data_IF_083391943527
#
_entry.id   IF_083391943527
#
_cell.length_a   1.000
_cell.length_b   1.000
_cell.length_c   1.000
_cell.angle_alpha   90.00
_cell.angle_beta   90.00
_cell.angle_gamma   90.00
#
_symmetry.space_group_name_H-M   'P 1'
#
loop_
_entity.id
_entity.type
_entity.pdbx_description
1 polymer ?
#
# COMPACT_ATOMS: atom_id res chain seq x y z
N UNK A 1 35.46 -25.54 17.82
CA UNK A 1 35.11 -24.21 17.68
C UNK A 1 33.89 -23.66 18.32
N UNK A 2 33.98 -22.17 18.96
CA UNK A 2 33.03 -21.75 19.42
C UNK A 2 31.97 -21.49 18.20
N UNK A 3 30.57 -22.17 18.65
CA UNK A 3 29.40 -22.30 17.87
C UNK A 3 28.18 -21.04 18.27
N UNK A 4 27.22 -20.49 17.70
CA UNK A 4 26.15 -20.15 18.46
C UNK A 4 26.40 -18.44 17.84
N UNK A 5 27.62 -18.47 17.40
CA UNK A 5 27.91 -16.85 16.90
C UNK A 5 27.51 -16.56 15.33
N UNK A 6 27.52 -17.46 14.94
CA UNK A 6 26.99 -17.44 12.91
C UNK A 6 28.02 -16.28 12.12
N UNK A 7 29.39 -16.61 12.59
CA UNK A 7 30.48 -15.44 12.03
C UNK A 7 30.26 -14.20 11.82
N UNK A 8 28.86 -13.87 12.69
CA UNK A 8 28.18 -12.38 13.06
C UNK A 8 29.41 -11.56 13.71
N UNK A 9 29.35 -10.33 13.59
CA UNK A 9 30.41 -9.34 14.66
C UNK A 9 29.14 -7.87 14.49
N UNK A 10 28.99 -7.58 15.49
CA UNK A 10 28.69 -5.62 15.90
C UNK A 10 29.99 -4.82 15.72
N UNK A 11 29.76 -4.17 14.76
CA UNK A 11 31.25 -3.24 15.15
C UNK A 11 30.95 -2.24 15.94
N UNK A 12 31.88 -1.63 16.76
CA UNK A 12 32.20 -0.93 17.50
C UNK A 12 31.62 0.72 16.80
N UNK A 13 31.00 0.86 15.84
CA UNK A 13 30.46 1.91 14.74
C UNK A 13 29.08 1.46 14.98
N UNK A 14 28.79 0.31 15.00
CA UNK A 14 27.34 -0.10 15.19
C UNK A 14 26.89 0.17 16.49
N UNK A 15 27.75 -0.58 17.32
CA UNK A 15 26.85 -0.28 18.64
C UNK A 15 27.12 1.00 19.26
N UNK A 16 28.03 2.38 18.62
CA UNK A 16 27.80 3.33 18.91
C UNK A 16 26.39 4.37 18.23
N UNK A 17 26.06 3.58 17.43
CA UNK A 17 24.49 3.91 16.13
C UNK A 17 23.45 3.36 17.66
N UNK A 18 23.96 2.10 17.77
CA UNK A 18 22.51 1.45 18.38
C UNK A 18 22.35 1.94 20.06
N UNK A 19 23.50 2.71 20.58
CA UNK A 19 23.57 3.28 21.92
C UNK A 19 22.68 4.48 21.94
N UNK A 20 22.27 4.84 21.10
CA UNK A 20 21.92 6.17 20.77
C UNK A 20 20.32 6.12 21.27
N UNK A 21 20.09 7.22 22.25
CA UNK A 21 18.64 7.11 22.99
C UNK A 21 17.73 7.41 22.06
N UNK A 22 16.29 6.77 22.12
CA UNK A 22 15.25 6.79 21.01
C UNK A 22 15.15 5.74 20.26
N UNK A 23 14.17 6.74 19.16
CA UNK A 23 14.82 6.03 17.55
C UNK A 23 15.84 6.62 16.29
N UNK A 24 16.75 5.73 16.08
CA UNK A 24 17.12 5.73 14.91
C UNK A 24 16.83 6.23 13.60
N UNK A 25 16.85 7.91 13.65
CA UNK A 25 16.07 8.37 12.31
C UNK A 25 17.26 8.70 11.47
N UNK A 26 16.98 9.05 9.83
CA UNK A 26 17.77 8.95 9.44
C UNK A 26 18.83 10.29 9.60
N UNK A 27 18.83 11.48 10.52
CA UNK A 27 20.03 12.17 10.90
C UNK A 27 20.46 11.58 12.35
N UNK A 28 20.50 10.32 12.99
CA UNK A 28 21.21 9.51 13.60
C UNK A 28 21.89 8.39 13.11
N UNK A 29 21.58 8.20 11.55
CA UNK A 29 22.54 7.03 10.95
C UNK A 29 21.94 6.11 10.69
N UNK A 30 20.39 6.16 10.70
CA UNK A 30 19.57 4.73 10.15
C UNK A 30 20.18 3.97 9.11
N UNK A 31 20.29 4.21 7.82
CA UNK A 31 20.42 4.31 6.60
C UNK A 31 22.21 3.61 6.74
N UNK A 32 23.23 4.00 7.70
CA UNK A 32 24.59 3.88 7.93
C UNK A 32 24.30 2.55 8.13
N UNK A 33 23.27 2.38 9.93
CA UNK A 33 23.30 1.06 10.14
C UNK A 33 22.42 0.39 9.61
N UNK A 34 21.93 0.19 8.66
CA UNK A 34 20.86 -0.49 7.72
C UNK A 34 22.02 -1.48 7.22
N UNK A 35 22.84 -0.33 6.23
CA UNK A 35 24.18 -0.69 5.09
C UNK A 35 24.91 -1.90 6.18
N UNK A 36 25.02 -1.02 6.75
CA UNK A 36 26.44 -2.06 8.20
C UNK A 36 25.53 -3.33 8.79
N UNK A 37 24.54 -3.70 8.81
CA UNK A 37 23.40 -4.46 9.31
C UNK A 37 23.52 -5.58 8.20
N UNK A 38 23.30 -5.23 6.67
CA UNK A 38 23.38 -5.71 5.81
C UNK A 38 24.56 -6.79 5.42
N UNK A 39 25.52 -5.63 5.24
CA UNK A 39 26.79 -5.89 4.39
C UNK A 39 27.12 -7.31 5.73
N UNK A 40 26.95 -7.32 7.27
CA UNK A 40 27.49 -8.14 8.14
C UNK A 40 26.93 -9.04 8.55
N UNK A 41 25.33 -9.50 8.02
CA UNK A 41 24.68 -10.47 7.81
C UNK A 41 24.90 -11.69 6.93
N UNK A 42 25.46 -10.70 5.53
CA UNK A 42 25.75 -11.13 4.61
C UNK A 42 26.99 -12.28 4.79
N UNK A 43 27.91 -12.07 5.82
CA UNK A 43 28.95 -12.83 6.27
C UNK A 43 28.12 -13.87 7.46
N UNK A 44 27.37 -14.46 7.26
CA UNK A 44 26.39 -15.08 8.11
C UNK A 44 26.91 -16.71 7.53
N UNK A 45 27.68 -17.34 8.70
CA UNK A 45 28.37 -18.32 8.30
C UNK A 45 26.97 -19.86 8.96
N UNK A 46 25.89 -20.37 8.41
CA UNK A 46 25.24 -20.96 9.06
C UNK A 46 25.88 -22.27 9.59
N UNK A 47 27.03 -22.73 9.33
CA UNK A 47 27.64 -23.89 9.96
C UNK A 47 28.40 -23.26 11.54
N UNK A 48 28.61 -22.24 11.68
CA UNK A 48 28.64 -21.47 13.10
C UNK A 48 27.75 -21.25 13.86
N UNK A 49 26.45 -21.49 13.63
CA UNK A 49 25.32 -21.73 14.59
C UNK A 49 25.10 -22.76 15.61
N UNK A 50 24.73 -22.89 16.50
CA UNK A 50 24.03 -23.99 17.19
C UNK A 50 23.47 -25.03 16.19
N UNK A 51 23.51 -26.30 16.51
CA UNK A 51 22.63 -26.96 15.93
C UNK A 51 20.85 -26.96 16.05
N UNK A 52 20.65 -26.32 17.21
CA UNK A 52 19.43 -25.69 17.26
C UNK A 52 19.15 -24.57 16.23
N UNK A 53 19.82 -23.48 16.00
CA UNK A 53 19.71 -22.38 14.79
C UNK A 53 19.46 -22.85 13.59
N UNK A 54 20.78 -23.54 13.56
CA UNK A 54 21.00 -24.43 12.02
C UNK A 54 19.91 -25.16 11.52
N UNK A 55 19.15 -26.16 12.89
CA UNK A 55 17.93 -26.76 12.60
C UNK A 55 16.44 -25.40 12.19
N UNK A 56 16.45 -24.87 12.62
CA UNK A 56 15.53 -24.00 12.79
C UNK A 56 15.50 -23.11 11.45
N UNK A 57 16.86 -22.51 11.23
CA UNK A 57 17.17 -21.51 9.72
C UNK A 57 16.14 -22.47 8.62
N UNK A 58 16.89 -23.79 8.67
CA UNK A 58 16.94 -24.91 7.72
C UNK A 58 15.59 -25.37 7.35
N UNK A 59 14.82 -25.02 8.33
CA UNK A 59 13.58 -25.67 8.55
C UNK A 59 13.44 -27.29 8.93
N UNK A 60 14.75 -27.89 9.34
CA UNK A 60 14.58 -29.61 9.96
C UNK A 60 13.42 -29.21 10.88
N UNK A 61 12.43 -29.62 11.03
CA UNK A 61 11.30 -29.79 12.12
C UNK A 61 11.86 -31.16 12.73
N UNK A 62 11.95 -32.02 12.39
CA UNK A 62 11.94 -33.48 13.15
C UNK A 62 13.55 -33.25 14.45
N UNK A 63 14.59 -32.82 13.91
CA UNK A 63 16.17 -32.09 14.79
C UNK A 63 15.33 -31.25 15.91
N UNK A 64 14.52 -30.29 15.46
CA UNK A 64 14.09 -29.10 16.51
C UNK A 64 13.18 -29.69 17.69
N UNK A 65 11.77 -30.65 17.20
CA UNK A 65 11.16 -31.32 17.61
C UNK A 65 11.99 -32.21 18.67
N UNK A 66 13.10 -32.83 18.68
CA UNK A 66 13.43 -34.08 19.46
C UNK A 66 14.87 -33.31 20.14
N UNK A 67 15.14 -32.31 19.64
CA UNK A 67 15.72 -31.23 20.73
C UNK A 67 14.93 -30.79 21.66
N UNK A 68 13.70 -30.14 21.68
CA UNK A 68 12.62 -29.60 22.31
C UNK A 68 12.65 -30.77 23.41
N UNK A 69 11.87 -31.90 22.63
CA UNK A 69 11.48 -32.90 23.93
C UNK A 69 12.51 -33.54 24.40
N UNK A 70 13.51 -33.51 24.07
CA UNK A 70 14.61 -34.07 24.36
C UNK A 70 15.23 -33.14 25.39
N UNK A 71 14.84 -32.19 26.00
CA UNK A 71 15.67 -30.89 26.88
C UNK A 71 16.85 -30.48 26.41
N UNK A 72 17.43 -30.75 25.40
CA UNK A 72 18.85 -30.65 24.78
C UNK A 72 18.42 -29.21 24.01
N UNK A 73 17.70 -28.68 23.49
CA UNK A 73 17.38 -27.12 23.12
C UNK A 73 18.26 -26.32 24.05
N UNK A 74 18.59 -25.12 23.38
CA UNK A 74 18.87 -23.77 24.24
C UNK A 74 17.72 -23.34 24.67
N UNK A 75 17.69 -22.49 25.34
CA UNK A 75 16.62 -21.64 25.60
C UNK A 75 15.34 -21.20 24.91
N UNK A 76 14.61 -21.88 24.27
CA UNK A 76 13.87 -21.20 22.94
C UNK A 76 13.21 -19.85 23.40
N UNK A 77 12.91 -19.31 24.38
CA UNK A 77 13.52 -18.04 24.41
C UNK A 77 13.92 -16.84 24.71
N UNK A 78 15.03 -17.32 24.08
CA UNK A 78 16.49 -16.27 23.95
C UNK A 78 16.65 -16.30 22.58
N UNK A 79 18.03 -15.72 22.25
CA UNK A 79 18.67 -15.71 20.88
C UNK A 79 20.11 -16.23 20.50
N UNK A 80 20.32 -16.23 19.64
CA UNK A 80 21.53 -16.12 19.27
C UNK A 80 22.56 -15.53 18.56
N UNK A 81 23.76 -15.47 18.53
CA UNK A 81 25.15 -14.52 17.85
C UNK A 81 24.84 -13.10 18.46
N UNK A 82 25.78 -12.52 18.11
CA UNK A 82 25.82 -10.84 18.35
C UNK A 82 24.78 -10.13 18.08
N UNK A 83 23.93 -10.78 16.77
CA UNK A 83 22.38 -9.69 16.31
C UNK A 83 21.78 -10.29 17.33
N UNK A 84 21.56 -11.23 18.12
CA UNK A 84 20.42 -11.34 19.09
C UNK A 84 18.97 -11.96 18.11
N UNK A 85 19.49 -12.68 17.36
CA UNK A 85 18.65 -13.66 16.73
C UNK A 85 17.40 -14.30 17.18
N UNK A 86 16.62 -14.27 17.20
CA UNK A 86 15.25 -14.93 18.13
C UNK A 86 15.35 -16.64 16.99
N UNK A 87 14.63 -17.70 17.58
CA UNK A 87 14.66 -18.44 16.61
C UNK A 87 13.51 -18.71 15.52
N UNK A 88 12.30 -18.05 16.02
CA UNK A 88 11.49 -17.40 14.91
C UNK A 88 12.25 -16.89 13.78
N UNK A 89 12.81 -15.95 14.02
CA UNK A 89 13.55 -14.90 13.01
C UNK A 89 14.41 -15.76 12.13
N UNK A 90 15.15 -16.61 13.00
CA UNK A 90 15.93 -17.52 12.04
C UNK A 90 15.28 -18.18 11.19
N UNK A 91 14.22 -19.13 12.00
CA UNK A 91 13.15 -19.65 10.53
C UNK A 91 12.71 -18.97 9.35
N UNK A 92 12.46 -17.93 9.87
CA UNK A 92 11.80 -16.99 8.75
C UNK A 92 13.09 -16.71 7.93
N UNK A 93 14.25 -15.96 8.49
CA UNK A 93 15.50 -15.78 7.39
C UNK A 93 16.01 -17.07 6.82
N UNK A 94 15.92 -17.98 6.83
CA UNK A 94 16.21 -19.39 6.75
C UNK A 94 15.04 -19.24 5.46
N UNK A 95 14.00 -19.40 5.52
CA UNK A 95 13.06 -19.49 4.65
C UNK A 95 12.80 -18.56 2.94
N UNK A 96 13.39 -17.32 3.59
CA UNK A 96 13.75 -16.46 2.86
C UNK A 96 15.30 -16.91 1.76
N UNK A 97 16.00 -17.24 2.31
CA UNK A 97 17.76 -17.65 1.58
C UNK A 97 17.67 -18.76 1.08
N UNK A 98 17.43 -19.72 1.96
CA UNK A 98 17.42 -20.92 1.39
C UNK A 98 16.67 -21.26 -0.22
N UNK A 99 17.13 -21.34 -1.61
CA UNK A 99 16.39 -21.41 -2.23
C UNK A 99 17.11 -22.82 -2.84
N UNK A 100 15.77 -23.75 -3.42
CA UNK A 100 16.53 -24.79 -4.20
C UNK A 100 16.43 -26.67 -3.40
N UNK A 101 16.33 -26.36 -2.11
CA UNK A 101 15.47 -27.69 -1.35
C UNK A 101 14.31 -28.09 -2.56
N UNK A 102 14.53 -29.68 -1.92
CA UNK A 102 13.31 -30.62 -2.31
C UNK A 102 12.24 -29.67 -1.77
N UNK A 103 10.78 -30.10 -2.78
CA UNK A 103 9.64 -29.03 -2.78
C UNK A 103 9.07 -29.79 -1.07
N UNK A 104 9.61 -30.70 -0.61
CA UNK A 104 9.61 -31.57 0.90
C UNK A 104 10.16 -31.64 1.82
N UNK A 105 11.51 -31.19 1.71
CA UNK A 105 12.30 -31.07 2.78
C UNK A 105 12.30 -30.06 3.76
N UNK A 106 12.00 -28.82 3.50
CA UNK A 106 12.58 -27.97 4.75
C UNK A 106 11.05 -27.36 4.85
N UNK A 107 10.70 -27.20 6.15
CA UNK A 107 9.27 -27.03 6.77
C UNK A 107 9.29 -25.85 7.45
N UNK A 108 10.04 -24.65 6.98
CA UNK A 108 9.86 -23.44 8.07
C UNK A 108 8.31 -23.34 8.50
N UNK A 109 7.60 -23.48 8.28
CA UNK A 109 6.33 -23.29 8.80
C UNK A 109 6.15 -23.96 9.61
N UNK A 110 6.54 -25.30 9.87
CA UNK A 110 6.14 -26.41 10.79
C UNK A 110 6.62 -26.15 11.68
N UNK A 111 8.11 -25.61 11.83
CA UNK A 111 9.11 -25.41 12.41
C UNK A 111 8.39 -24.01 13.20
N UNK A 112 7.79 -22.72 12.71
CA UNK A 112 7.17 -21.39 13.24
C UNK A 112 6.04 -22.23 14.39
N UNK A 113 4.86 -23.15 13.67
CA UNK A 113 4.01 -23.22 14.43
C UNK A 113 4.35 -23.95 15.77
N UNK A 114 5.41 -24.82 15.70
CA UNK A 114 5.76 -25.86 16.37
C UNK A 114 6.64 -25.00 17.99
N UNK A 115 7.62 -24.19 17.28
CA UNK A 115 8.13 -23.28 18.57
C UNK A 115 7.44 -22.13 19.46
N UNK A 116 5.72 -21.78 18.34
CA UNK A 116 5.05 -20.92 19.29
C UNK A 116 4.34 -22.02 20.31
N UNK A 117 4.03 -23.06 19.62
CA UNK A 117 3.22 -23.95 20.38
C UNK A 117 3.92 -24.58 21.93
N UNK A 118 5.60 -24.30 21.95
CA UNK A 118 6.18 -24.62 23.00
C UNK A 118 6.32 -23.25 23.76
N UNK A 119 6.06 -22.07 22.96
CA UNK A 119 5.96 -21.27 23.98
C UNK A 119 7.13 -19.91 23.83
N UNK A 120 7.26 -20.22 22.11
CA UNK A 120 8.91 -19.12 21.58
C UNK A 120 8.04 -17.71 21.57
N UNK A 121 8.62 -17.17 22.12
CA UNK A 121 7.83 -15.67 22.11
C UNK A 121 7.77 -14.74 20.89
N UNK A 122 7.51 -14.68 20.12
CA UNK A 122 7.01 -14.13 18.08
C UNK A 122 6.97 -12.74 18.13
N UNK A 123 7.53 -12.08 19.56
CA UNK A 123 8.11 -10.48 19.53
C UNK A 123 9.20 -10.06 20.06
N UNK A 124 10.11 -11.53 19.94
CA UNK A 124 11.17 -11.38 20.65
C UNK A 124 12.48 -10.68 19.44
N UNK A 125 12.95 -9.16 19.87
CA UNK A 125 13.77 -8.43 18.67
C UNK A 125 15.17 -9.01 19.04
N UNK A 126 15.68 -8.90 17.44
CA UNK A 126 16.95 -8.59 17.61
C UNK A 126 17.92 -7.49 17.24
N UNK A 127 18.95 -7.50 17.34
CA UNK A 127 19.57 -6.44 17.46
C UNK A 127 19.06 -4.84 17.25
N UNK A 128 18.28 -5.00 15.86
CA UNK A 128 17.99 -3.76 15.25
C UNK A 128 16.55 -3.34 15.85
N UNK A 129 15.86 -4.57 17.01
CA UNK A 129 14.65 -3.81 17.05
C UNK A 129 13.57 -5.17 16.13
N UNK A 130 13.86 -5.90 15.10
CA UNK A 130 13.10 -6.69 14.34
C UNK A 130 12.72 -7.88 14.86
N UNK A 131 11.14 -7.86 15.15
CA UNK A 131 11.15 -9.31 15.41
C UNK A 131 10.66 -10.23 14.03
N UNK A 132 10.30 -11.64 14.18
CA UNK A 132 9.97 -12.55 13.14
C UNK A 132 9.03 -11.83 12.33
N UNK A 133 8.44 -11.13 12.80
CA UNK A 133 6.94 -10.57 12.56
C UNK A 133 7.64 -9.38 10.87
N UNK A 134 8.52 -8.74 11.55
CA UNK A 134 9.11 -7.38 10.64
C UNK A 134 9.82 -8.22 9.50
N UNK A 135 10.59 -9.42 9.96
CA UNK A 135 11.09 -10.24 8.92
C UNK A 135 10.27 -10.99 7.66
N UNK A 136 9.32 -11.16 7.79
CA UNK A 136 8.10 -12.10 7.10
C UNK A 136 7.35 -11.21 6.22
N UNK A 137 7.62 -9.54 6.87
CA UNK A 137 7.08 -8.45 5.84
C UNK A 137 8.00 -8.12 5.20
N UNK A 138 8.71 -8.15 5.30
CA UNK A 138 10.30 -7.40 4.28
C UNK A 138 10.48 -8.57 3.22
N UNK A 139 10.64 -7.32 2.11
CA UNK A 139 10.45 -7.72 0.76
C UNK A 139 12.01 -8.19 0.22
N UNK A 140 12.44 -8.97 -0.59
CA UNK A 140 11.45 -9.41 -1.78
C UNK A 140 10.52 -10.47 -1.64
N UNK A 141 10.85 -11.18 -0.80
CA UNK A 141 10.49 -12.42 -0.30
C UNK A 141 9.29 -12.20 1.21
N UNK A 142 8.04 -11.44 0.87
CA UNK A 142 6.71 -11.29 1.77
C UNK A 142 6.48 -12.66 1.99
N UNK A 143 6.37 -13.36 3.11
CA UNK A 143 6.18 -15.04 2.95
C UNK A 143 4.94 -14.92 3.67
N UNK A 144 4.03 -14.92 2.78
CA UNK A 144 2.54 -14.59 3.87
C UNK A 144 1.78 -15.81 4.52
N UNK A 145 2.54 -17.63 4.08
CA UNK A 145 2.26 -17.87 5.33
C UNK A 145 3.27 -18.20 6.72
N UNK A 146 4.02 -17.62 6.83
CA UNK A 146 4.95 -17.18 7.65
C UNK A 146 4.63 -15.97 8.65
N UNK A 147 4.05 -15.16 7.91
CA UNK A 147 3.62 -13.85 8.47
C UNK A 147 2.21 -14.33 9.24
N UNK A 148 0.92 -15.25 8.14
CA UNK A 148 0.06 -15.87 8.90
C UNK A 148 0.11 -16.36 9.92
N UNK A 149 1.28 -17.47 10.34
CA UNK A 149 1.18 -18.69 11.27
C UNK A 149 2.02 -17.33 12.57
N UNK A 150 2.15 -16.56 12.26
CA UNK A 150 3.09 -15.52 13.58
C UNK A 150 2.20 -14.44 14.49
N UNK A 151 1.48 -14.26 13.04
CA UNK A 151 0.39 -13.58 13.89
C UNK A 151 -0.87 -13.75 14.55
N UNK A 152 -0.91 -15.58 13.70
CA UNK A 152 -2.58 -16.32 14.39
C UNK A 152 -1.68 -16.79 16.42
N UNK A 153 -0.02 -17.01 16.18
CA UNK A 153 0.25 -17.15 17.54
C UNK A 153 0.91 -15.70 18.06
N UNK A 154 0.05 -15.15 18.38
CA UNK A 154 0.15 -13.53 18.66
C UNK A 154 1.17 -12.57 18.78
N UNK A 155 1.64 -12.87 17.56
CA UNK A 155 2.68 -11.81 17.39
C UNK A 155 2.20 -10.31 17.23
N UNK A 156 2.36 -9.44 17.78
CA UNK A 156 1.99 -8.08 17.63
C UNK A 156 2.42 -7.28 16.34
N UNK A 157 1.29 -6.91 15.43
CA UNK A 157 1.45 -6.03 14.36
C UNK A 157 1.85 -4.85 14.65
N UNK A 158 2.18 -4.18 15.85
CA UNK A 158 2.54 -3.15 16.07
C UNK A 158 4.16 -2.78 16.76
N UNK A 159 4.66 -3.88 17.07
CA UNK A 159 6.05 -3.40 17.68
C UNK A 159 6.80 -2.50 16.88
N UNK A 160 8.16 -1.84 17.51
CA UNK A 160 8.24 -0.65 16.70
C UNK A 160 9.64 -1.16 16.65
N UNK A 161 10.42 -1.41 15.86
CA UNK A 161 12.18 -1.49 16.31
C UNK A 161 13.36 -0.31 16.55
N UNK A 162 14.26 -0.44 15.86
CA UNK A 162 14.81 0.50 16.64
C UNK A 162 15.24 2.01 15.26
N UNK A 163 14.53 1.95 14.15
CA UNK A 163 13.89 2.72 13.73
C UNK A 163 12.44 3.27 13.95
N UNK A 164 11.70 3.19 14.57
CA UNK A 164 10.69 3.28 15.26
C UNK A 164 9.33 2.73 14.02
N UNK A 165 9.48 1.62 13.07
CA UNK A 165 9.21 1.01 12.26
C UNK A 165 8.22 0.30 12.96
N UNK A 166 6.88 -0.14 12.35
CA UNK A 166 5.92 -1.56 12.37
C UNK A 166 5.98 -2.56 11.36
N UNK A 167 5.69 -3.52 11.64
CA UNK A 167 5.79 -4.36 10.68
C UNK A 167 5.00 -4.08 9.06
N UNK A 168 4.03 -3.53 9.01
CA UNK A 168 3.52 -2.70 8.14
C UNK A 168 3.35 -1.51 7.19
N UNK A 169 4.95 -1.02 7.53
CA UNK A 169 5.73 -0.39 6.56
C UNK A 169 6.66 -1.25 5.24
N UNK A 170 6.95 -2.57 5.48
CA UNK A 170 7.70 -3.63 4.44
C UNK A 170 6.72 -3.65 3.85
N UNK A 171 5.61 -4.10 3.50
CA UNK A 171 4.67 -4.52 2.35
C UNK A 171 4.65 -2.88 1.40
N UNK A 172 4.38 -2.21 1.98
CA UNK A 172 4.30 -0.89 0.73
C UNK A 172 5.55 -1.01 -0.19
N UNK A 173 6.77 -1.32 0.80
CA UNK A 173 7.79 -0.69 -0.13
C UNK A 173 8.14 -2.11 -1.65
N UNK A 174 7.43 -3.19 -0.95
CA UNK A 174 7.16 -4.67 -1.94
C UNK A 174 5.76 -4.42 -2.79
N UNK A 175 4.84 -3.88 -2.20
CA UNK A 175 3.47 -3.86 -2.77
C UNK A 175 2.82 -5.25 -2.51
N UNK A 176 2.88 -5.59 -1.39
CA UNK A 176 2.68 -6.92 -1.18
C UNK A 176 1.26 -6.69 -0.58
N UNK A 177 0.42 -6.50 -1.43
CA UNK A 177 -1.21 -5.98 -0.87
C UNK A 177 -1.56 -7.34 0.39
N UNK A 178 -1.34 -8.48 -0.33
CA UNK A 178 -1.88 -9.72 0.47
C UNK A 178 -1.34 -9.64 2.08
N UNK A 179 -0.15 -9.50 2.14
CA UNK A 179 0.41 -9.45 3.63
C UNK A 179 0.02 -8.05 4.48
N UNK A 180 -0.11 -6.82 3.70
CA UNK A 180 -0.87 -5.74 4.29
C UNK A 180 -2.18 -5.96 4.45
N UNK A 181 -3.09 -6.50 3.81
CA UNK A 181 -4.67 -6.85 4.27
C UNK A 181 -4.47 -7.60 5.53
N UNK A 182 -3.71 -8.68 5.79
CA UNK A 182 -3.98 -9.63 6.81
C UNK A 182 -2.99 -8.75 8.36
N UNK A 183 -2.28 -8.03 7.64
CA UNK A 183 -1.88 -7.04 9.08
C UNK A 183 -3.04 -6.04 9.70
N UNK A 184 -3.53 -5.61 8.60
CA UNK A 184 -4.72 -4.83 9.18
C UNK A 184 -6.34 -5.57 9.74
N UNK A 185 -5.98 -6.80 9.27
CA UNK A 185 -6.70 -7.51 9.53
C UNK A 185 -6.76 -8.07 11.44
N UNK A 186 -5.79 -8.24 11.25
CA UNK A 186 -5.05 -8.43 13.14
C UNK A 186 -4.47 -6.83 13.55
N UNK A 187 -5.31 -5.61 13.23
CA UNK A 187 -5.76 -4.66 13.72
C UNK A 187 -4.37 -3.61 13.97
N UNK A 188 -3.47 -4.24 12.57
CA UNK A 188 -2.13 -2.99 12.65
C UNK A 188 -3.22 -1.33 12.06
N UNK A 189 -1.89 -0.72 13.73
CA UNK A 189 -2.29 0.70 13.44
C UNK A 189 -1.59 1.41 11.99
N UNK A 190 -2.60 2.51 11.30
CA UNK A 190 -1.69 3.25 10.81
C UNK A 190 -1.16 4.54 11.46
N UNK A 191 -1.05 5.13 12.52
CA UNK A 191 -1.14 6.52 12.79
C UNK A 191 0.21 6.00 13.88
N UNK A 192 1.53 5.15 14.08
CA UNK A 192 2.18 4.98 14.78
C UNK A 192 3.29 5.47 13.75
N UNK A 193 4.12 6.57 14.72
CA UNK A 193 5.07 6.97 13.68
C UNK A 193 6.43 6.71 13.96
N UNK A 194 6.56 6.10 12.81
CA UNK A 194 8.83 5.87 12.73
C UNK A 194 9.72 7.63 13.41
N UNK A 195 10.64 6.43 13.31
CA UNK A 195 11.47 7.65 13.78
C UNK A 195 12.20 8.82 13.40
N UNK A 196 11.34 9.06 12.15
CA UNK A 196 11.58 10.28 11.21
C UNK A 196 10.03 11.06 11.06
N UNK A 197 9.26 10.41 12.01
CA UNK A 197 7.77 10.71 12.21
C UNK A 197 6.71 10.60 11.31
N UNK A 198 6.84 9.50 10.41
CA UNK A 198 6.41 9.61 9.29
C UNK A 198 5.31 8.06 9.58
N UNK A 199 3.86 7.95 9.34
CA UNK A 199 3.09 6.67 10.02
C UNK A 199 2.90 6.30 8.31
N UNK A 200 2.44 4.74 9.14
CA UNK A 200 1.98 4.37 7.60
C UNK A 200 1.31 4.80 6.34
N UNK A 201 -0.16 5.51 7.38
CA UNK A 201 -1.06 5.90 6.87
C UNK A 201 -0.55 7.28 5.97
N UNK A 202 0.44 8.06 6.60
CA UNK A 202 0.85 9.13 6.14
C UNK A 202 1.77 8.81 4.77
N UNK A 203 2.44 8.25 4.82
CA UNK A 203 3.55 7.35 3.72
C UNK A 203 2.59 6.64 2.50
N UNK A 204 1.72 5.78 2.89
CA UNK A 204 0.51 5.00 2.07
C UNK A 204 0.51 5.38 0.48
N UNK A 205 0.46 7.18 0.15
CA UNK A 205 0.54 7.80 -0.84
C UNK A 205 1.95 7.80 -1.82
N UNK A 206 3.32 7.44 -1.15
CA UNK A 206 4.19 7.75 -1.63
C UNK A 206 4.48 6.59 -2.18
N UNK A 207 3.82 5.15 -1.86
CA UNK A 207 4.30 3.93 -2.55
C UNK A 207 3.18 3.21 -3.32
N UNK A 208 2.37 4.38 -4.22
CA UNK A 208 1.51 4.12 -5.69
C UNK A 208 0.08 3.68 -4.69
N UNK A 209 -0.59 3.65 -6.14
CA UNK A 209 -2.07 3.74 -5.90
C UNK A 209 -2.53 2.41 -5.32
N UNK A 210 -1.75 1.11 -5.64
CA UNK A 210 -2.79 -0.07 -4.92
C UNK A 210 -2.02 0.04 -3.37
N UNK A 211 -0.95 0.31 -2.83
CA UNK A 211 -1.35 0.61 -1.86
C UNK A 211 -1.91 1.78 -1.25
N UNK A 212 -2.14 2.60 -1.62
CA UNK A 212 -3.14 3.98 -1.13
C UNK A 212 -4.41 3.16 -1.02
N UNK A 213 -4.84 2.41 -2.00
CA UNK A 213 -6.18 1.66 -2.37
C UNK A 213 -6.59 0.84 -1.52
N UNK A 214 -5.51 0.22 -0.57
CA UNK A 214 -5.51 -1.26 0.27
C UNK A 214 -5.73 -0.34 1.33
N UNK A 215 -5.06 0.26 1.77
CA UNK A 215 -4.73 1.43 2.99
C UNK A 215 -5.99 2.31 3.23
N UNK A 216 -6.82 2.80 2.11
CA UNK A 216 -8.19 3.38 2.14
C UNK A 216 -9.42 2.98 2.68
N UNK A 217 -8.98 1.53 1.66
CA UNK A 217 -10.07 0.57 1.53
C UNK A 217 -10.25 -0.28 3.29
N UNK A 218 -9.12 -0.03 4.08
CA UNK A 218 -9.19 -0.04 5.31
C UNK A 218 -9.65 0.48 6.23
N UNK A 219 -9.25 1.64 6.13
CA UNK A 219 -9.43 3.40 6.44
C UNK A 219 -11.51 3.17 6.33
N UNK A 220 -12.31 3.11 5.48
CA UNK A 220 -13.30 3.01 5.44
C UNK A 220 -14.31 1.98 6.08
N UNK A 221 -13.16 0.94 5.71
CA UNK A 221 -14.05 -0.19 6.73
C UNK A 221 -13.82 -0.39 7.89
N UNK A 222 -12.73 0.36 9.00
CA UNK A 222 -12.60 0.94 10.22
C UNK A 222 -13.70 1.36 10.39
N UNK A 223 -13.99 2.73 9.57
CA UNK A 223 -14.80 3.91 10.06
C UNK A 223 -16.72 3.55 10.06
N UNK A 224 -16.72 2.17 9.33
CA UNK A 224 -17.74 1.87 8.70
C UNK A 224 -18.47 2.62 7.11
N UNK A 225 -17.67 3.38 6.86
CA UNK A 225 -18.08 4.39 5.75
C UNK A 225 -17.93 3.46 4.25
N UNK A 226 -19.35 3.34 3.93
CA UNK A 226 -19.05 2.49 2.09
C UNK A 226 -19.13 3.51 0.80
N UNK A 227 -17.67 2.75 0.72
CA UNK A 227 -16.91 3.44 -0.82
C UNK A 227 -18.50 3.19 -1.85
N UNK A 228 -18.28 4.33 -2.59
CA UNK A 228 -19.22 4.24 -3.50
C UNK A 228 -19.22 3.47 -4.74
N UNK A 229 -19.18 2.41 -5.53
CA UNK A 229 -18.80 1.72 -6.20
C UNK A 229 -18.13 0.89 -6.00
N UNK A 230 -17.34 0.58 -4.89
CA UNK A 230 -16.51 -0.13 -4.34
C UNK A 230 -16.64 -1.77 -5.42
N UNK A 231 -17.74 -1.98 -5.58
CA UNK A 231 -18.63 -3.20 -6.22
C UNK A 231 -20.03 -2.44 -7.35
N UNK A 232 -19.61 -3.41 -8.50
CA UNK A 232 -20.79 -3.13 -9.39
C UNK A 232 -22.28 -4.10 -9.01
N UNK A 233 -22.56 -3.65 -8.60
CA UNK A 233 -23.38 -4.31 -7.95
C UNK A 233 -25.23 -3.02 -7.72
N UNK A 234 -26.22 -3.69 -7.83
CA UNK A 234 -27.25 -3.11 -8.04
C UNK A 234 -27.62 -2.95 -6.47
N UNK A 235 -27.70 -1.32 -5.87
CA UNK A 235 -28.07 -0.72 -4.32
C UNK A 235 -28.54 -1.90 -3.43
N UNK A 236 -30.34 -2.33 -4.53
CA UNK A 236 -31.13 -3.00 -3.50
C UNK A 236 -30.90 -4.55 -3.35
N UNK A 237 -30.71 -5.21 -4.57
CA UNK A 237 -30.65 -6.83 -4.45
C UNK A 237 -29.67 -6.95 -4.49
N UNK A 238 -28.26 -6.10 -4.69
CA UNK A 238 -27.37 -6.72 -4.66
C UNK A 238 -26.45 -7.57 -5.58
N UNK A 239 -27.27 -7.65 -6.80
CA UNK A 239 -26.89 -8.18 -8.27
C UNK A 239 -25.78 -7.55 -8.64
N UNK A 240 -24.67 -8.42 -8.80
CA UNK A 240 -23.24 -8.06 -9.66
C UNK A 240 -24.02 -8.37 -10.75
N UNK A 241 -23.50 -7.09 -12.26
CA UNK A 241 -23.27 -7.48 -13.20
C UNK A 241 -23.29 -6.18 -14.36
N UNK A 242 -22.84 -6.54 -15.38
CA UNK A 242 -23.05 -5.68 -16.21
C UNK A 242 -24.46 -4.65 -17.10
N UNK A 243 -24.47 -3.84 -17.02
CA UNK A 243 -25.85 -2.63 -17.29
C UNK A 243 -26.79 -2.40 -16.58
N UNK A 244 -25.96 -1.86 -15.11
CA UNK A 244 -26.52 -1.23 -13.95
C UNK A 244 -27.05 0.35 -14.73
N UNK A 245 -28.57 0.75 -14.82
CA UNK A 245 -28.71 2.21 -15.08
C UNK A 245 -28.52 2.75 -13.22
N UNK A 246 -27.83 4.23 -13.69
CA UNK A 246 -27.54 4.92 -13.03
C UNK A 246 -29.00 6.02 -12.06
N UNK A 247 -28.86 6.32 -11.54
CA UNK A 247 -30.15 7.33 -10.04
C UNK A 247 -29.80 8.82 -11.27
N UNK A 248 -31.07 9.12 -11.91
CA UNK A 248 -30.86 9.55 -13.13
C UNK A 248 -30.94 11.21 -11.80
N UNK A 249 -31.03 11.13 -10.61
CA UNK A 249 -30.94 12.27 -9.95
C UNK A 249 -29.50 12.33 -9.24
N UNK A 250 -29.10 11.38 -8.55
CA UNK A 250 -27.33 11.66 -8.53
C UNK A 250 -26.20 11.15 -9.30
N UNK A 251 -26.83 10.15 -10.03
CA UNK A 251 -25.87 9.62 -10.47
C UNK A 251 -24.65 8.91 -10.04
N UNK A 252 -25.28 8.85 -9.00
CA UNK A 252 -23.89 8.08 -7.84
C UNK A 252 -24.33 6.47 -7.42
N UNK A 253 -25.93 6.40 -7.52
CA UNK A 253 -26.37 4.82 -7.26
C UNK A 253 -26.46 4.31 -8.65
N UNK A 254 -26.73 2.65 -8.58
CA UNK A 254 -27.01 2.05 -9.52
C UNK A 254 -28.21 1.23 -8.77
N UNK A 255 -28.53 0.34 -10.75
CA UNK A 255 -29.95 -0.66 -10.21
C UNK A 255 -29.80 -1.12 -11.29
N UNK A 256 -30.11 -2.66 -10.65
CA UNK A 256 -30.78 -3.58 -12.77
C UNK A 256 -31.61 -3.30 -13.19
N UNK A 257 -32.62 -2.66 -12.24
CA UNK A 257 -34.08 -2.46 -12.78
C UNK A 257 -34.55 -1.09 -12.37
N UNK A 258 -35.42 -0.67 -12.95
CA UNK A 258 -36.55 0.54 -12.46
C UNK A 258 -37.16 0.31 -11.25
N UNK A 259 -37.87 -1.13 -11.18
CA UNK A 259 -38.26 -2.01 -10.25
C UNK A 259 -37.16 -1.70 -9.35
N UNK A 260 -36.05 -2.18 -9.03
CA UNK A 260 -35.40 -1.96 -7.94
C UNK A 260 -34.99 -0.79 -7.57
N UNK A 261 -35.08 0.08 -8.28
CA UNK A 261 -34.95 1.65 -8.18
C UNK A 261 -35.99 1.92 -7.42
N UNK A 262 -37.03 1.67 -7.80
CA UNK A 262 -38.82 2.43 -7.00
C UNK A 262 -38.62 1.60 -5.78
N UNK A 263 -38.26 0.09 -5.38
CA UNK A 263 -38.26 -0.63 -4.15
C UNK A 263 -37.39 0.23 -2.92
N UNK A 264 -35.94 0.62 -3.70
CA UNK A 264 -35.12 1.09 -3.06
C UNK A 264 -35.48 2.55 -2.44
N UNK A 265 -36.31 3.22 -3.45
CA UNK A 265 -36.48 4.76 -3.34
C UNK A 265 -36.77 5.63 -1.96
N UNK A 266 -37.36 4.38 -1.11
CA UNK A 266 -38.10 5.26 0.17
C UNK A 266 -36.87 5.48 1.10
N UNK A 267 -35.95 4.45 1.24
CA UNK A 267 -34.60 4.64 1.92
C UNK A 267 -33.69 5.69 0.96
N UNK A 268 -33.47 5.44 0.12
CA UNK A 268 -32.29 6.28 -1.30
C UNK A 268 -33.08 8.15 -1.39
N UNK A 269 -34.69 8.15 -1.37
CA UNK A 269 -34.60 9.65 -1.56
C UNK A 269 -33.98 10.73 -0.50
N UNK A 270 -34.25 9.93 0.71
CA UNK A 270 -33.50 10.98 1.54
C UNK A 270 -31.66 11.52 1.68
N UNK A 271 -30.97 10.50 1.29
CA UNK A 271 -29.64 9.92 1.01
C UNK A 271 -29.46 10.34 -0.31
N UNK A 272 -29.78 10.88 -1.47
CA UNK A 272 -29.88 11.06 -2.42
C UNK A 272 -29.59 12.51 -2.58
N UNK A 273 -28.09 12.85 -3.05
CA UNK A 273 -27.72 14.30 -3.30
C UNK A 273 -27.79 14.14 -4.62
N UNK A 274 -28.65 15.58 -4.94
CA UNK A 274 -28.37 16.06 -6.76
C UNK A 274 -27.45 16.51 -7.20
N UNK A 275 -27.40 16.82 -8.43
CA UNK A 275 -26.66 17.87 -9.10
C UNK A 275 -27.06 19.14 -8.20
N UNK A 276 -26.59 20.02 -7.96
CA UNK A 276 -26.56 21.63 -7.35
C UNK A 276 -25.38 21.89 -7.20
N UNK A 277 -25.76 23.50 -6.84
CA UNK A 277 -24.55 24.69 -7.14
C UNK A 277 -23.80 24.62 -5.06
N UNK A 278 -24.56 23.80 -4.56
CA UNK A 278 -23.43 23.04 -3.09
C UNK A 278 -23.05 21.57 -3.35
N UNK A 279 -23.08 21.14 -4.12
CA UNK A 279 -22.55 19.27 -4.69
C UNK A 279 -21.52 19.66 -5.94
N UNK A 280 -21.31 20.87 -6.70
CA UNK A 280 -20.86 20.69 -7.99
C UNK A 280 -20.06 21.98 -8.19
N UNK A 281 -18.82 21.94 -9.21
CA UNK A 281 -18.45 22.69 -9.46
C UNK A 281 -18.40 23.02 -11.25
N UNK A 282 -18.75 23.79 -11.52
CA UNK A 282 -18.61 24.18 -13.25
C UNK A 282 -17.16 24.49 -13.44
N UNK A 283 -16.98 23.45 -14.54
CA UNK A 283 -15.29 23.75 -15.27
C UNK A 283 -15.76 24.03 -16.67
N UNK A 284 -15.04 25.57 -16.89
CA UNK A 284 -14.40 25.90 -18.36
C UNK A 284 -13.59 24.37 -19.04
N UNK A 285 -13.97 23.95 -19.77
CA UNK A 285 -13.14 22.95 -20.74
C UNK A 285 -12.24 23.26 -21.53
N UNK A 286 -11.11 22.46 -22.35
CA UNK A 286 -10.47 23.30 -23.29
C UNK A 286 -9.93 21.85 -24.21
N UNK A 287 -9.92 22.15 -25.20
CA UNK A 287 -10.61 20.78 -26.45
C UNK A 287 -9.04 21.03 -26.70
N UNK A 288 -8.07 19.95 -27.56
CA UNK A 288 -6.55 19.89 -28.00
C UNK A 288 -5.75 20.16 -27.38
N UNK A 289 -4.16 19.87 -28.02
CA UNK A 289 -2.88 20.32 -27.63
C UNK A 289 -2.90 19.56 -25.78
N UNK A 290 -3.42 18.20 -26.09
CA UNK A 290 -2.96 17.29 -25.26
C UNK A 290 -1.30 17.43 -24.98
N UNK A 291 -0.42 18.04 -24.57
CA UNK A 291 1.32 17.74 -25.14
C UNK A 291 1.67 16.72 -23.67
N UNK A 292 2.67 15.92 -24.48
CA UNK A 292 2.98 14.98 -24.33
C UNK A 292 2.40 13.93 -23.14
N UNK A 293 1.44 13.06 -22.77
CA UNK A 293 1.76 12.56 -21.96
C UNK A 293 2.63 11.17 -21.62
N UNK A 294 3.90 11.48 -20.38
CA UNK A 294 4.43 10.26 -20.22
C UNK A 294 3.83 9.16 -18.96
N UNK A 295 4.44 8.13 -19.84
CA UNK A 295 3.65 7.28 -17.97
C UNK A 295 4.43 7.64 -17.11
N UNK A 296 4.53 7.14 -15.88
CA UNK A 296 4.76 7.19 -14.51
C UNK A 296 6.39 6.64 -14.17
N UNK A 297 6.13 5.41 -14.93
CA UNK A 297 7.38 4.52 -15.32
C UNK A 297 8.10 5.46 -15.73
N UNK A 298 7.86 5.69 -17.46
CA UNK A 298 9.01 6.52 -17.59
C UNK A 298 9.34 8.12 -17.31
N UNK A 299 8.55 8.72 -16.51
CA UNK A 299 8.69 9.51 -15.70
C UNK A 299 9.57 9.38 -15.00
N UNK A 300 9.31 8.30 -13.93
CA UNK A 300 10.35 7.86 -12.92
C UNK A 300 12.17 7.34 -13.67
N UNK A 301 11.93 6.66 -14.53
CA UNK A 301 12.95 6.49 -15.28
C UNK A 301 14.09 7.80 -15.91
N UNK A 302 13.10 8.58 -16.59
CA UNK A 302 13.78 10.04 -16.85
C UNK A 302 14.38 10.91 -15.49
N UNK A 303 13.84 11.14 -14.24
CA UNK A 303 13.64 11.29 -12.92
C UNK A 303 15.16 10.85 -12.61
N UNK A 304 15.37 9.38 -13.23
CA UNK A 304 16.62 8.72 -12.66
C UNK A 304 17.51 8.93 -13.31
N UNK A 305 17.66 9.69 -14.80
CA UNK A 305 18.51 10.19 -15.70
C UNK A 305 18.88 8.54 -16.32
N UNK A 306 17.54 7.89 -16.27
CA UNK A 306 17.96 6.46 -17.51
C UNK A 306 16.67 7.23 -18.93
N UNK A 307 17.30 6.51 -20.08
CA UNK A 307 16.79 6.48 -20.87
C UNK A 307 15.57 6.06 -21.01
N UNK A 308 14.05 7.37 -21.23
CA UNK A 308 12.92 6.65 -21.82
C UNK A 308 12.85 6.02 -23.32
N UNK A 309 11.98 4.83 -23.68
CA UNK A 309 11.80 5.07 -24.91
C UNK A 309 11.02 5.77 -25.43
N UNK A 310 11.02 6.44 -26.60
CA UNK A 310 10.03 7.56 -27.26
C UNK A 310 8.57 7.36 -26.87
N UNK A 311 7.97 7.91 -26.28
CA UNK A 311 6.15 7.60 -25.55
C UNK A 311 5.56 7.79 -27.31
N UNK A 312 5.41 6.53 -27.60
CA UNK A 312 4.77 6.13 -28.78
C UNK A 312 3.00 6.81 -28.23
N UNK A 313 2.86 8.18 -29.28
CA UNK A 313 1.21 8.50 -28.79
C UNK A 313 0.33 8.23 -28.83
N UNK A 314 -0.71 7.74 -27.82
CA UNK A 314 -1.84 6.39 -28.09
C UNK A 314 -2.25 6.43 -29.43
N UNK A 315 -2.48 5.55 -30.24
CA UNK A 315 -3.17 5.38 -31.14
C UNK A 315 -4.35 6.39 -31.45
N UNK A 316 -4.94 6.06 -30.02
CA UNK A 316 -6.21 6.66 -29.90
C UNK A 316 -5.88 8.38 -29.79
N UNK A 317 -5.48 9.32 -30.34
CA UNK A 317 -5.66 10.80 -30.10
C UNK A 317 -6.62 10.94 -29.30
N UNK A 318 -6.26 12.13 -28.84
CA UNK A 318 -7.56 13.31 -28.14
C UNK A 318 -8.79 13.74 -29.49
N UNK A 319 -9.94 12.57 -29.26
CA UNK A 319 -10.86 13.20 -29.67
C UNK A 319 -11.55 14.35 -29.31
N UNK A 320 -11.54 15.23 -29.69
CA UNK A 320 -12.83 16.40 -29.42
C UNK A 320 -14.14 15.38 -29.41
N UNK A 321 -15.02 15.78 -28.31
CA UNK A 321 -16.49 14.93 -28.79
C UNK A 321 -17.13 15.27 -29.88
N UNK A 322 -17.48 14.18 -30.53
CA UNK A 322 -18.45 14.27 -31.97
C UNK A 322 -19.28 14.90 -31.80
N UNK A 323 -20.46 15.12 -30.19
CA UNK A 323 -21.29 15.66 -29.92
C UNK A 323 -21.66 16.33 -28.51
N UNK A 324 -22.18 17.32 -28.34
CA UNK A 324 -21.83 18.14 -26.97
C UNK A 324 -24.00 18.13 -26.22
N UNK A 325 -24.34 17.06 -27.06
CA UNK A 325 -25.66 16.61 -26.47
C UNK A 325 -25.68 16.48 -24.44
N UNK A 326 -26.37 16.43 -24.25
CA UNK A 326 -26.43 16.80 -22.51
C UNK A 326 -26.47 15.10 -22.51
N UNK A 327 -25.11 15.05 -21.68
CA UNK A 327 -24.54 13.85 -21.10
C UNK A 327 -23.89 13.56 -20.36
N UNK A 328 -24.62 12.48 -19.17
CA UNK A 328 -23.69 12.29 -18.20
C UNK A 328 -22.73 11.11 -18.49
N UNK A 329 -21.80 11.26 -17.33
CA UNK A 329 -20.85 10.59 -17.62
C UNK A 329 -19.54 10.15 -16.53
N UNK A 330 -19.02 8.93 -16.45
CA UNK A 330 -18.13 9.04 -15.48
C UNK A 330 -16.55 9.54 -15.72
N UNK A 331 -15.98 10.46 -15.21
CA UNK A 331 -14.77 11.15 -15.56
C UNK A 331 -13.88 10.68 -14.54
N UNK A 332 -12.58 10.64 -15.03
CA UNK A 332 -11.46 10.75 -13.75
C UNK A 332 -11.01 12.20 -13.89
N UNK A 333 -10.67 12.21 -13.17
CA UNK A 333 -9.72 14.13 -12.78
C UNK A 333 -7.99 13.13 -12.65
N UNK A 334 -7.32 14.21 -12.85
CA UNK A 334 -6.05 14.02 -12.95
C UNK A 334 -5.38 15.09 -12.68
N UNK A 335 -5.06 15.58 -11.16
CA UNK A 335 -4.15 16.70 -10.91
C UNK A 335 -2.55 17.12 -11.85
N UNK A 336 -2.04 18.27 -11.54
CA UNK A 336 -0.85 18.10 -11.98
C UNK A 336 0.11 18.05 -10.92
N UNK A 337 1.34 17.02 -11.33
CA UNK A 337 2.06 16.44 -10.07
C UNK A 337 4.06 17.57 -10.36
N UNK A 338 4.53 17.65 -9.49
CA UNK A 338 5.67 18.54 -9.38
C UNK A 338 6.56 17.69 -9.97
N UNK A 339 7.10 17.88 -10.72
CA UNK A 339 8.11 16.98 -11.11
C UNK A 339 9.78 16.76 -9.94
N UNK A 340 9.59 17.67 -9.16
CA UNK A 340 10.15 17.52 -8.30
C UNK A 340 10.24 17.53 -7.02
N UNK A 341 9.05 17.33 -6.70
CA UNK A 341 8.27 17.02 -5.47
C UNK A 341 6.92 15.96 -5.90
N UNK A 342 7.33 14.34 -5.85
CA UNK A 342 5.89 13.51 -6.40
C UNK A 342 5.21 13.68 -5.77
N UNK A 343 5.66 14.13 -4.26
CA UNK A 343 4.58 14.58 -2.90
C UNK A 343 3.88 15.26 -3.27
N UNK A 344 4.31 16.63 -3.54
CA UNK A 344 3.97 18.27 -3.46
C UNK A 344 3.49 18.59 -4.96
N UNK A 345 2.13 17.92 -5.13
CA UNK A 345 1.15 18.46 -6.14
C UNK A 345 1.48 19.91 -6.45
N UNK A 346 1.87 21.17 -7.10
CA UNK A 346 2.09 21.61 -6.77
C UNK A 346 0.93 22.36 -7.20
N UNK A 347 0.05 23.89 -5.99
CA UNK A 347 -0.76 24.33 -5.73
C UNK A 347 -0.77 25.43 -7.30
N UNK A 348 -0.89 25.20 -8.54
CA UNK A 348 -1.18 25.90 -9.48
C UNK A 348 -0.10 26.19 -10.82
N UNK A 349 0.09 24.86 -11.18
CA UNK A 349 1.16 24.80 -11.84
C UNK A 349 0.89 23.94 -12.96
N UNK A 350 0.07 23.91 -13.28
CA UNK A 350 -0.48 23.00 -14.42
C UNK A 350 -2.04 22.89 -14.64
N UNK A 351 -2.49 22.52 -15.80
CA UNK A 351 -3.87 22.58 -16.12
C UNK A 351 -4.59 20.66 -15.67
N UNK A 352 -5.89 20.78 -15.26
CA UNK A 352 -5.98 19.42 -14.85
C UNK A 352 -6.23 18.58 -16.20
N UNK A 353 -6.05 17.59 -16.24
CA UNK A 353 -6.27 16.27 -17.03
C UNK A 353 -7.87 15.59 -16.72
N UNK A 354 -8.78 15.70 -17.53
CA UNK A 354 -10.13 15.08 -17.44
C UNK A 354 -10.51 14.06 -19.06
N UNK A 355 -10.56 13.06 -18.42
CA UNK A 355 -11.44 11.60 -19.48
C UNK A 355 -12.01 10.88 -18.83
N UNK A 356 -12.99 10.06 -19.80
CA UNK A 356 -13.69 9.17 -19.15
C UNK A 356 -12.88 7.51 -19.52
N UNK A 357 -13.31 6.65 -19.14
CA UNK A 357 -12.91 5.31 -19.25
C UNK A 357 -12.68 4.53 -20.98
N UNK A 358 -13.85 5.35 -21.65
CA UNK A 358 -13.65 4.87 -23.01
C UNK A 358 -12.59 5.79 -23.73
N UNK A 359 -11.94 6.79 -23.47
CA UNK A 359 -11.55 8.25 -23.84
C UNK A 359 -11.94 8.43 -24.95
N UNK A 360 -12.95 8.62 -24.96
CA UNK A 360 -14.38 9.42 -25.99
C UNK A 360 -14.52 10.44 -25.98
N UNK A 361 -14.15 11.03 -24.33
CA UNK A 361 -14.49 12.18 -23.99
C UNK A 361 -12.56 12.53 -23.10
N UNK A 362 -12.24 13.52 -23.68
CA UNK A 362 -11.02 14.07 -23.21
C UNK A 362 -10.76 15.97 -23.08
N UNK A 363 -10.64 16.22 -22.49
CA UNK A 363 -10.02 17.23 -22.17
C UNK A 363 -9.20 18.30 -20.89
N UNK A 364 -8.66 19.13 -20.89
CA UNK A 364 -8.04 19.91 -19.97
C UNK A 364 -8.75 21.32 -19.33
N UNK A 365 -8.31 21.87 -18.14
CA UNK A 365 -9.30 22.69 -17.26
C UNK A 365 -7.53 23.43 -17.24
N UNK A 366 -7.57 24.92 -17.42
CA UNK A 366 -6.71 25.68 -16.69
C UNK A 366 -7.09 26.68 -15.62
N UNK A 367 -6.27 26.87 -15.04
CA UNK A 367 -7.07 27.46 -13.36
C UNK A 367 -7.07 29.00 -13.86
N UNK A 368 -6.24 29.43 -14.62
CA UNK A 368 -6.72 30.82 -14.90
C UNK A 368 -8.18 31.00 -15.84
N UNK A 369 -9.10 31.66 -14.69
CA UNK A 369 -10.39 31.58 -15.69
C UNK A 369 -11.15 30.55 -14.94
N UNK A 370 -10.93 29.99 -14.34
CA UNK A 370 -11.97 28.76 -13.08
C UNK A 370 -11.16 28.73 -11.55
N UNK A 371 -10.59 30.30 -11.37
CA UNK A 371 -9.60 29.87 -10.14
C UNK A 371 -10.56 28.82 -8.80
N UNK A 372 -11.56 29.17 -8.52
CA UNK A 372 -12.50 28.65 -7.26
C UNK A 372 -12.30 27.60 -7.45
N UNK A 373 -13.55 27.13 -8.49
CA UNK A 373 -13.89 25.48 -9.00
C UNK A 373 -12.79 24.68 -9.41
N UNK A 374 -11.87 25.02 -9.74
CA UNK A 374 -10.40 24.38 -9.95
C UNK A 374 -9.60 24.38 -9.02
N UNK A 375 -9.66 24.94 -7.70
CA UNK A 375 -8.45 24.79 -6.18
C UNK A 375 -9.58 24.14 -5.88
N UNK A 376 -11.40 24.28 -5.66
CA UNK A 376 -12.21 22.96 -5.28
C UNK A 376 -11.94 21.79 -5.26
N UNK A 377 -11.68 21.52 -6.99
CA UNK A 377 -11.69 19.99 -7.39
C UNK A 377 -10.18 19.38 -7.17
N UNK A 378 -9.50 20.39 -6.80
CA UNK A 378 -8.13 20.15 -6.43
C UNK A 378 -7.87 19.97 -5.26
N UNK A 379 -8.38 20.17 -4.54
CA UNK A 379 -8.66 20.15 -3.10
C UNK A 379 -9.39 18.39 -2.78
N UNK A 380 -10.15 18.44 -3.39
CA UNK A 380 -11.14 17.01 -3.09
C UNK A 380 -10.30 15.72 -3.72
N UNK A 381 -9.60 16.03 -5.05
CA UNK A 381 -8.80 15.27 -5.41
C UNK A 381 -7.44 14.87 -4.61
N UNK A 382 -6.81 15.66 -3.98
CA UNK A 382 -6.15 15.56 -3.07
C UNK A 382 -5.94 14.98 -1.78
N UNK A 383 -7.14 14.95 -1.08
CA UNK A 383 -8.12 14.57 -0.13
C UNK A 383 -8.61 13.29 -0.08
N UNK A 384 -9.15 13.19 -1.35
CA UNK A 384 -10.21 11.90 -1.15
C UNK A 384 -9.62 10.67 -2.21
N UNK A 385 -8.71 11.82 -3.63
CA UNK A 385 -8.39 10.98 -4.67
C UNK A 385 -7.11 10.03 -4.16
N UNK A 386 -7.24 8.60 -5.37
CA UNK A 386 -5.79 8.19 -5.26
C UNK A 386 -4.33 8.54 -5.21
N UNK A 387 -3.43 8.34 -4.38
CA UNK A 387 -2.56 9.08 -3.96
C UNK A 387 -2.14 10.41 -4.15
N UNK A 388 -4.06 11.28 -3.95
CA UNK A 388 -3.82 12.75 -3.98
C UNK A 388 -3.42 13.34 -5.58
N UNK A 389 -3.28 12.14 -6.27
CA UNK A 389 -3.24 12.55 -8.26
C UNK A 389 -4.43 12.78 -9.05
N UNK A 390 -5.36 11.64 -8.70
CA UNK A 390 -6.27 11.04 -9.67
C UNK A 390 -7.72 11.11 -8.22
N UNK A 391 -8.90 11.01 -9.11
CA UNK A 391 -10.24 10.76 -8.37
C UNK A 391 -11.13 10.89 -9.65
N UNK A 392 -12.03 9.70 -9.42
CA UNK A 392 -13.09 9.69 -10.62
C UNK A 392 -15.09 10.22 -10.13
N UNK A 393 -15.35 11.15 -10.59
CA UNK A 393 -16.16 11.97 -10.28
C UNK A 393 -17.98 11.50 -11.17
N UNK A 394 -18.56 11.34 -10.90
CA UNK A 394 -20.45 11.64 -11.85
C UNK A 394 -19.71 13.02 -11.88
N UNK A 395 -20.01 13.44 -13.59
CA UNK A 395 -20.25 14.41 -14.47
C UNK A 395 -21.53 14.41 -15.55
N UNK A 396 -21.68 16.43 -15.81
CA UNK A 396 -22.79 16.27 -16.71
C UNK A 396 -21.55 17.36 -17.15
N UNK A 397 -21.93 17.15 -18.84
CA UNK A 397 -21.52 18.32 -20.01
C UNK A 397 -22.54 18.87 -20.45
N UNK A 398 -23.02 19.99 -19.99
CA UNK A 398 -23.92 20.91 -20.56
C UNK A 398 -23.87 21.14 -22.00
N UNK A 399 -22.76 21.67 -22.11
CA UNK A 399 -22.31 22.44 -23.50
C UNK A 399 -21.03 21.85 -23.70
N UNK A 400 -20.63 22.59 -24.58
CA UNK A 400 -19.01 23.07 -24.78
C UNK A 400 -18.17 23.36 -24.19
N UNK A 401 -18.49 24.45 -23.52
CA UNK A 401 -17.88 24.81 -22.56
C UNK A 401 -18.23 24.99 -20.74
N UNK A 402 -19.26 23.84 -20.43
CA UNK A 402 -19.78 23.87 -19.45
C UNK A 402 -20.08 22.43 -18.95
N UNK A 403 -18.27 21.94 -18.09
CA UNK A 403 -18.48 20.78 -17.27
C UNK A 403 -18.97 20.64 -16.17
N UNK A 404 -20.20 20.10 -15.71
CA UNK A 404 -20.67 20.02 -14.23
C UNK A 404 -19.83 18.82 -13.55
N UNK A 405 -19.01 18.91 -12.87
CA UNK A 405 -18.45 17.93 -11.65
C UNK A 405 -19.10 18.07 -10.40
N UNK A 406 -19.61 16.83 -9.83
CA UNK A 406 -20.54 16.74 -8.79
C UNK A 406 -18.94 16.17 -8.00
N UNK A 407 -18.14 16.88 -6.48
CA UNK A 407 -17.32 16.98 -6.17
C UNK A 407 -17.46 16.89 -4.76
N UNK A 408 -18.78 16.79 -4.23
CA UNK A 408 -19.29 15.90 -2.73
C UNK A 408 -19.04 14.52 -2.53
N UNK A 409 -19.09 14.01 -3.40
CA UNK A 409 -18.75 12.56 -3.09
C UNK A 409 -17.48 11.65 -4.32
N UNK A 410 -16.66 11.73 -4.05
CA UNK A 410 -15.54 10.43 -4.60
C UNK A 410 -16.21 9.46 -4.98
N UNK A 411 -16.14 8.70 -6.34
CA UNK A 411 -16.56 7.56 -6.79
C UNK A 411 -15.18 6.73 -6.11
N UNK A 412 -15.13 5.24 -5.73
CA UNK A 412 -14.23 4.33 -5.18
C UNK A 412 -13.56 4.73 -6.08
N UNK A 413 -12.00 4.26 -5.75
CA UNK A 413 -10.81 3.96 -5.88
C UNK A 413 -10.81 2.84 -7.35
N UNK A 414 -11.63 3.12 -8.44
CA UNK A 414 -11.29 2.14 -9.29
C UNK A 414 -9.83 1.81 -9.72
N UNK A 415 -9.26 0.73 -9.72
CA UNK A 415 -8.06 0.28 -10.59
C UNK A 415 -8.46 0.08 -11.92
N UNK A 416 -7.99 1.14 -12.59
CA UNK A 416 -8.50 1.29 -13.98
C UNK A 416 -7.31 0.27 -14.85
#
# INVERSE_FOLDING_TARGET
MERGHGGLKVTAEMEDILKQPGYISIKMGSEKLRAMFQTQFGELDINKLSSFAFACMTGQIQDVKAAVSGGVAPDITGAETPFKIGFLSFTVLGAQRIRGASPNSLKHLDVINYLLQCGAPPDLPDISGHTALHHACTPPLGHFELARALLKGGANPNVQNRYGEVPLFFPFQGQDIPILDFLMEHNADLDIKDGNGDSPRGLCVVFGPQVTAAVRRWERKRSGEKALWEEKECEYCKKKGRGLKQCARCHTVRYCSSDCQRMHWKTHKPLCQPFSTSTTVTLKPTYGNFSSTISRADFTREALGLSSPKSKLPKNAPHTPMSFDQKSMIIKVQVPVDPFSPTATSMGLGGLLIYNKKKDFMCTVQRAGNTNEYDDIVRVVKSRGVGGVKAYFAAELRTRDELVVKISETLAEQPF
#
